data_IF_021586988049
#
_entry.id   IF_021586988049
#
_cell.length_a   1.000
_cell.length_b   1.000
_cell.length_c   1.000
_cell.angle_alpha   90.00
_cell.angle_beta   90.00
_cell.angle_gamma   90.00
#
_symmetry.space_group_name_H-M   'P 1'
#
loop_
_entity.id
_entity.type
_entity.pdbx_description
1 polymer ?
#
# COMPACT_ATOMS: atom_id res chain seq x y z
N UNK A 1 -19.06 -1.85 -15.69
CA UNK A 1 -17.69 -2.65 -14.75
C UNK A 1 -16.90 -1.23 -14.76
N UNK A 2 -16.28 -0.73 -14.24
CA UNK A 2 -15.31 0.63 -13.89
C UNK A 2 -14.17 -0.16 -14.30
N UNK A 3 -13.61 -1.34 -13.93
CA UNK A 3 -11.86 -1.78 -14.87
C UNK A 3 -10.79 -0.61 -14.56
N UNK A 4 -11.08 -0.53 -13.00
CA UNK A 4 -9.83 0.36 -12.39
C UNK A 4 -9.07 -0.52 -11.60
N UNK A 5 -9.16 -1.93 -11.16
CA UNK A 5 -8.19 -3.05 -10.19
C UNK A 5 -8.00 -3.85 -11.30
N UNK A 6 -6.90 -4.60 -11.09
CA UNK A 6 -6.91 -5.55 -11.62
C UNK A 6 -7.32 -7.06 -11.05
N UNK A 7 -7.29 -8.43 -12.04
CA UNK A 7 -8.39 -8.94 -11.39
C UNK A 7 -8.62 -9.69 -9.80
N UNK A 8 -9.67 -9.65 -9.05
CA UNK A 8 -10.12 -9.49 -7.92
C UNK A 8 -9.50 -10.72 -7.45
N UNK A 9 -9.53 -11.73 -7.74
CA UNK A 9 -9.84 -12.99 -7.66
C UNK A 9 -8.30 -14.12 -7.28
N UNK A 10 -7.87 -13.53 -6.33
CA UNK A 10 -6.12 -14.04 -6.72
C UNK A 10 -5.41 -14.26 -5.38
N UNK A 11 -4.61 -15.08 -5.19
CA UNK A 11 -4.04 -15.14 -3.70
C UNK A 11 -2.48 -14.68 -4.10
N UNK A 12 -2.43 -14.37 -5.70
CA UNK A 12 -0.93 -13.52 -5.74
C UNK A 12 -0.46 -12.66 -5.08
N UNK A 13 0.20 -12.13 -4.15
CA UNK A 13 0.95 -10.86 -3.72
C UNK A 13 1.68 -10.05 -3.87
N UNK A 14 2.50 -10.66 -5.18
CA UNK A 14 3.78 -10.34 -6.29
C UNK A 14 3.25 -9.79 -7.42
N UNK A 15 3.97 -8.95 -8.21
CA UNK A 15 4.37 -8.92 -9.58
C UNK A 15 5.24 -9.37 -10.39
N UNK A 16 4.91 -9.81 -11.46
CA UNK A 16 6.60 -9.98 -12.20
C UNK A 16 7.26 -8.92 -12.32
N UNK A 17 8.60 -9.20 -12.90
CA UNK A 17 9.35 -7.86 -13.35
C UNK A 17 8.66 -6.90 -14.19
N UNK A 18 8.09 -7.42 -15.48
CA UNK A 18 7.36 -7.13 -16.58
C UNK A 18 5.98 -6.36 -16.19
N UNK A 19 5.38 -6.82 -15.28
CA UNK A 19 3.96 -6.13 -14.56
C UNK A 19 5.21 -4.58 -13.73
N UNK A 20 5.86 -4.81 -13.10
CA UNK A 20 6.69 -3.85 -12.22
C UNK A 20 6.85 -3.03 -13.25
N UNK A 21 7.60 -3.35 -14.10
CA UNK A 21 7.94 -1.72 -15.35
C UNK A 21 6.80 -1.24 -16.02
N UNK A 22 5.90 -1.74 -15.60
CA UNK A 22 4.39 -0.29 -15.88
C UNK A 22 3.53 0.12 -14.71
N UNK A 23 4.28 -0.10 -13.39
CA UNK A 23 3.92 0.58 -12.57
C UNK A 23 3.20 2.27 -12.71
N UNK A 24 3.98 2.73 -13.72
CA UNK A 24 3.70 4.01 -14.46
C UNK A 24 2.25 4.36 -14.50
N UNK A 25 1.59 3.47 -15.27
CA UNK A 25 0.39 3.30 -15.74
C UNK A 25 -0.94 3.35 -14.84
N UNK A 26 -0.32 2.68 -13.45
CA UNK A 26 -1.14 2.31 -12.49
C UNK A 26 -1.04 3.68 -11.48
N UNK A 27 -0.04 4.87 -11.55
CA UNK A 27 0.05 5.55 -11.06
C UNK A 27 -0.30 7.14 -11.84
N UNK A 28 -0.46 6.88 -13.18
CA UNK A 28 -1.41 7.26 -13.46
C UNK A 28 -3.35 7.19 -13.57
N UNK A 29 -3.28 6.82 -13.94
CA UNK A 29 -4.85 6.39 -13.49
C UNK A 29 -4.85 6.87 -11.81
N UNK A 30 -4.45 6.43 -11.12
CA UNK A 30 -4.86 7.10 -9.40
C UNK A 30 -4.48 8.48 -9.22
N UNK A 31 -3.67 9.09 -10.29
CA UNK A 31 -3.50 10.68 -10.25
C UNK A 31 -5.10 11.62 -10.82
N UNK A 32 -5.91 10.78 -11.91
CA UNK A 32 -6.33 11.18 -12.10
C UNK A 32 -7.81 11.14 -10.87
N UNK A 33 -7.99 10.85 -9.88
CA UNK A 33 -8.14 11.05 -8.75
C UNK A 33 -8.04 12.20 -7.79
N UNK A 34 -9.35 13.19 -7.60
CA UNK A 34 -8.33 14.14 -6.78
C UNK A 34 -8.00 14.05 -5.39
N UNK A 35 -8.57 13.09 -5.05
CA UNK A 35 -8.12 12.64 -3.81
C UNK A 35 -7.07 12.02 -3.06
N UNK A 36 -6.08 11.50 -4.81
CA UNK A 36 -5.05 10.96 -4.15
C UNK A 36 -4.21 11.74 -5.25
N UNK A 37 -4.08 13.16 -5.53
CA UNK A 37 -3.12 13.16 -5.61
C UNK A 37 -1.81 13.69 -4.98
N UNK A 38 -2.02 14.57 -3.93
CA UNK A 38 -1.11 14.14 -2.71
C UNK A 38 -0.35 13.14 -2.78
N UNK A 39 -1.02 12.22 -2.80
CA UNK A 39 -0.21 10.53 -1.98
C UNK A 39 0.49 10.19 -3.33
N UNK A 40 0.22 10.04 -4.60
CA UNK A 40 1.20 9.83 -5.71
C UNK A 40 2.28 11.07 -6.05
N UNK A 41 1.99 12.31 -5.68
CA UNK A 41 3.35 13.24 -5.31
C UNK A 41 4.10 13.11 -4.67
N UNK A 42 3.62 12.79 -3.30
CA UNK A 42 4.40 11.97 -2.41
C UNK A 42 5.40 10.50 -2.93
N UNK A 43 5.16 9.51 -3.79
CA UNK A 43 4.98 8.57 -4.22
C UNK A 43 6.47 9.15 -5.16
N UNK A 44 5.63 9.76 -6.46
CA UNK A 44 6.70 10.65 -7.47
C UNK A 44 8.04 11.22 -6.89
N UNK A 45 8.07 11.85 -5.60
CA UNK A 45 9.30 12.59 -4.67
C UNK A 45 10.02 11.91 -4.15
N UNK A 46 9.51 10.50 -3.66
CA UNK A 46 10.39 9.11 -2.56
C UNK A 46 11.07 8.41 -3.26
N UNK A 47 10.15 8.10 -4.49
CA UNK A 47 10.41 6.64 -5.08
C UNK A 47 10.24 7.39 -6.89
N UNK A 48 10.88 7.90 -7.72
CA UNK A 48 10.56 8.52 -8.43
C UNK A 48 10.49 7.34 -10.10
N UNK A 49 11.48 6.66 -9.88
CA UNK A 49 12.02 5.23 -10.32
C UNK A 49 10.73 4.17 -10.25
N UNK A 50 9.62 4.69 -9.29
CA UNK A 50 8.80 3.17 -9.22
C UNK A 50 9.18 2.36 -8.98
N UNK A 51 10.15 1.68 -7.84
CA UNK A 51 10.77 1.01 -7.94
C UNK A 51 10.41 0.09 -6.72
N UNK A 52 9.76 -1.02 -6.62
CA UNK A 52 9.21 -1.92 -5.79
C UNK A 52 10.79 -2.76 -4.90
N UNK A 53 10.16 -3.20 -3.83
CA UNK A 53 11.27 -4.15 -3.35
C UNK A 53 10.72 -5.29 -3.63
N UNK A 54 11.99 -6.18 -3.77
CA UNK A 54 12.42 -7.61 -4.01
C UNK A 54 11.13 -8.64 -3.71
N UNK A 55 11.13 -8.15 -2.29
CA UNK A 55 9.74 -8.88 -1.36
C UNK A 55 8.74 -9.02 -2.54
N UNK A 56 8.14 -7.72 -3.75
CA UNK A 56 7.35 -7.76 -3.90
C UNK A 56 6.82 -8.20 -5.40
N UNK A 57 8.19 -8.83 -5.71
CA UNK A 57 8.26 -9.25 -7.57
C UNK A 57 8.86 -11.16 -7.20
N UNK A 58 7.86 -11.50 -7.88
CA UNK A 58 8.06 -13.08 -7.69
C UNK A 58 7.22 -13.31 -9.30
N UNK A 59 7.29 -15.07 -9.16
CA UNK A 59 6.92 -15.95 -9.78
C UNK A 59 5.43 -15.57 -9.60
N UNK A 60 4.68 -15.86 -11.20
CA UNK A 60 3.67 -15.88 -11.53
C UNK A 60 2.89 -17.12 -11.37
N UNK A 61 1.74 -17.92 -10.64
CA UNK A 61 1.19 -19.19 -11.08
C UNK A 61 -0.14 -19.07 -11.90
N UNK A 62 -0.31 -17.24 -12.14
CA UNK A 62 -1.86 -16.93 -13.15
C UNK A 62 -1.78 -15.53 -12.94
N UNK A 63 -2.65 -14.85 -12.36
CA UNK A 63 -3.09 -13.62 -11.77
C UNK A 63 -1.79 -13.02 -10.49
N UNK A 64 -1.56 -11.30 -10.88
CA UNK A 64 -0.71 -11.04 -9.67
C UNK A 64 -1.73 -10.35 -8.55
N UNK A 65 -0.87 -9.62 -7.62
CA UNK A 65 -1.68 -8.66 -7.25
C UNK A 65 -2.51 -7.91 -7.46
N UNK A 66 -3.43 -7.52 -6.60
CA UNK A 66 -4.62 -6.59 -6.62
C UNK A 66 -4.00 -5.42 -6.68
N UNK A 67 -3.74 -4.76 -7.83
CA UNK A 67 -3.59 -3.11 -7.96
C UNK A 67 -4.05 -2.18 -8.82
N UNK A 68 -4.12 -1.02 -8.73
CA UNK A 68 -4.62 -0.50 -9.93
C UNK A 68 -4.49 -0.56 -11.06
N UNK A 69 -5.36 -1.24 -12.05
CA UNK A 69 -4.69 -1.37 -13.50
C UNK A 69 -4.04 -0.60 -13.59
N UNK A 70 -2.79 -1.96 -14.53
CA UNK A 70 -1.67 -1.38 -15.51
C UNK A 70 -1.88 -0.65 -17.16
N UNK A 71 -2.95 -0.96 -17.45
CA UNK A 71 -3.55 -0.28 -18.24
C UNK A 71 -5.10 0.30 -18.49
N UNK A 72 -5.43 1.78 -18.42
CA UNK A 72 -6.71 1.96 -18.36
C UNK A 72 -7.29 3.08 -19.89
N UNK A 73 -7.90 2.65 -20.72
CA UNK A 73 -8.24 3.24 -21.84
C UNK A 73 -9.39 3.90 -21.80
N UNK A 74 -10.29 4.20 -20.48
CA UNK A 74 -11.09 5.52 -20.91
C UNK A 74 -10.49 7.15 -20.69
N UNK A 75 -11.04 8.06 -21.34
CA UNK A 75 -11.23 9.15 -21.02
C UNK A 75 -11.29 9.93 -19.82
N UNK A 76 -12.36 9.12 -19.28
CA UNK A 76 -12.64 9.70 -17.52
C UNK A 76 -12.43 8.82 -16.64
N UNK A 77 -12.62 9.20 -15.42
CA UNK A 77 -12.80 8.21 -14.17
C UNK A 77 -14.26 8.09 -14.01
N UNK A 78 -14.50 6.65 -13.40
CA UNK A 78 -16.45 6.90 -12.90
C UNK A 78 -16.46 7.53 -11.37
N UNK A 79 -17.16 7.97 -11.14
CA UNK A 79 -18.10 8.22 -9.85
C UNK A 79 -18.38 7.41 -9.07
N UNK A 80 -17.13 7.09 -8.19
CA UNK A 80 -17.44 5.89 -7.12
C UNK A 80 -18.36 6.07 -6.33
N UNK A 81 -19.53 4.86 -6.19
CA UNK A 81 -20.30 4.72 -4.96
C UNK A 81 -19.58 4.26 -3.88
N UNK A 82 -20.22 4.82 -2.23
CA UNK A 82 -19.24 4.72 -1.52
C UNK A 82 -18.86 3.45 -0.84
N UNK A 83 -19.46 2.57 -1.08
CA UNK A 83 -18.66 1.12 -0.63
C UNK A 83 -17.56 0.98 -1.50
N UNK A 84 -17.51 1.03 -2.94
CA UNK A 84 -16.61 1.17 -3.87
C UNK A 84 -15.27 2.17 -3.64
N UNK A 85 -15.71 3.03 -3.63
CA UNK A 85 -14.91 4.23 -2.85
C UNK A 85 -13.64 3.57 -2.16
N UNK A 86 -14.46 3.22 -0.86
CA UNK A 86 -13.53 2.40 0.59
C UNK A 86 -13.03 1.16 -0.01
N UNK A 87 -13.05 0.35 -0.96
CA UNK A 87 -12.55 -0.75 -1.47
C UNK A 87 -11.90 -0.18 -2.13
N UNK A 88 -11.47 1.08 -3.22
CA UNK A 88 -10.70 1.37 -4.00
C UNK A 88 -9.36 2.02 -3.25
N UNK A 89 -10.29 3.14 -2.23
CA UNK A 89 -8.87 3.65 -1.12
C UNK A 89 -8.17 2.35 -0.76
N UNK A 90 -9.08 1.55 -0.03
CA UNK A 90 -7.80 0.57 0.31
C UNK A 90 -6.63 -0.26 -0.37
N UNK A 91 -7.04 -0.13 -1.96
CA UNK A 91 -6.43 -0.80 -2.82
C UNK A 91 -5.06 0.18 -3.44
N UNK A 92 -6.04 1.73 -3.19
CA UNK A 92 -4.55 2.80 -3.94
C UNK A 92 -3.48 2.93 -2.56
N UNK A 93 -4.24 2.88 -1.38
CA UNK A 93 -3.07 3.56 -0.52
C UNK A 93 -1.95 1.77 -0.27
N UNK A 94 -2.86 1.04 -0.25
CA UNK A 94 -1.96 -0.29 0.19
C UNK A 94 -0.57 -0.59 -1.24
N UNK A 95 -0.81 0.21 -2.53
CA UNK A 95 -0.50 0.21 -3.36
C UNK A 95 0.24 1.36 -3.48
N UNK A 96 0.72 2.24 -2.96
CA UNK A 96 1.15 3.22 -2.94
C UNK A 96 2.22 2.96 -1.66
N UNK A 97 2.16 2.83 -0.60
CA UNK A 97 2.41 2.18 0.46
C UNK A 97 3.76 1.26 0.27
N UNK A 98 3.82 0.33 -0.80
CA UNK A 98 4.67 -0.31 -1.01
C UNK A 98 6.07 0.23 -2.09
N UNK A 99 5.41 1.77 -2.51
CA UNK A 99 6.49 2.33 -3.32
C UNK A 99 6.93 3.64 -2.24
N UNK A 100 6.07 4.25 -1.49
CA UNK A 100 6.82 4.75 -0.57
C UNK A 100 7.71 4.23 0.48
N UNK A 101 8.74 5.12 1.05
CA UNK A 101 9.58 4.82 2.40
C UNK A 101 9.07 4.42 3.84
N UNK A 102 9.57 2.88 3.92
CA UNK A 102 9.50 2.76 5.06
C UNK A 102 9.30 3.18 6.54
N UNK A 103 8.36 3.02 7.48
CA UNK A 103 8.36 3.59 8.70
C UNK A 103 9.85 3.29 8.94
N UNK A 104 10.62 3.67 9.87
CA UNK A 104 11.74 3.67 11.19
C UNK A 104 11.41 4.18 12.35
N UNK A 105 12.05 3.26 13.34
CA UNK A 105 11.48 3.58 14.56
C UNK A 105 12.31 2.52 15.24
N UNK A 106 12.01 2.45 16.90
CA UNK A 106 12.93 1.73 17.76
C UNK A 106 11.62 1.18 18.52
N UNK A 107 11.69 -0.33 18.98
CA UNK A 107 11.03 -0.84 19.90
C UNK A 107 11.85 -1.24 21.28
N UNK A 108 11.17 -0.66 22.20
CA UNK A 108 11.73 -0.85 23.02
C UNK A 108 10.88 -1.97 24.17
N UNK A 109 11.54 -3.15 24.25
CA UNK A 109 11.23 -4.00 25.44
C UNK A 109 11.64 -4.13 26.92
N UNK A 110 10.21 -4.09 27.55
CA UNK A 110 10.74 -4.34 28.84
C UNK A 110 10.46 -5.70 29.26
N UNK A 111 10.95 -6.27 29.96
CA UNK A 111 10.78 -8.20 30.46
C UNK A 111 11.05 -7.80 32.04
N UNK A 112 10.17 -8.30 32.61
CA UNK A 112 9.86 -8.30 34.47
C UNK A 112 9.58 -9.38 34.55
N UNK A 113 10.05 -10.11 35.52
CA UNK A 113 9.97 -11.58 36.38
C UNK A 113 9.05 -11.22 38.03
N UNK A 114 8.13 -11.41 37.82
CA UNK A 114 7.41 -11.94 39.01
C UNK A 114 6.92 -13.34 39.87
N UNK A 115 7.42 -13.43 41.15
CA UNK A 115 7.49 -14.78 41.40
C UNK A 115 7.88 -15.66 40.27
N UNK A 116 7.10 -16.61 39.76
CA UNK A 116 7.50 -17.71 38.28
C UNK A 116 6.96 -17.34 36.97
N UNK A 117 6.09 -15.83 37.29
CA UNK A 117 5.76 -15.14 35.41
C UNK A 117 6.29 -14.21 34.98
N UNK A 118 6.84 -14.19 33.91
CA UNK A 118 7.31 -13.57 33.41
C UNK A 118 6.41 -12.43 32.62
N UNK A 119 6.35 -11.44 32.55
CA UNK A 119 6.00 -10.31 31.99
C UNK A 119 6.56 -9.53 31.03
N UNK A 120 6.06 -9.17 29.73
CA UNK A 120 6.41 -8.53 28.85
C UNK A 120 5.86 -7.26 28.18
N UNK A 121 6.13 -5.83 28.10
CA UNK A 121 5.47 -4.61 27.86
C UNK A 121 6.72 -4.09 26.49
N UNK A 122 6.22 -4.02 25.24
CA UNK A 122 6.43 -3.65 24.06
C UNK A 122 5.87 -2.27 23.70
N UNK A 123 6.68 -0.96 23.60
CA UNK A 123 6.82 0.23 23.37
C UNK A 123 7.46 0.34 21.54
N UNK A 124 6.31 1.13 20.90
CA UNK A 124 6.98 1.28 19.20
C UNK A 124 7.11 2.91 19.65
N UNK A 125 7.96 3.33 19.00
CA UNK A 125 8.42 4.84 18.51
C UNK A 125 9.33 4.94 17.24
N UNK A 126 8.11 5.78 16.38
CA UNK A 126 8.10 5.69 14.93
C UNK A 126 8.91 7.59 15.22
N UNK A 127 10.48 7.31 14.90
CA UNK A 127 11.22 8.46 14.57
C UNK A 127 10.88 9.18 13.03
N UNK A 128 10.82 7.63 12.23
CA UNK A 128 10.36 8.09 10.82
C UNK A 128 9.34 7.26 10.40
N UNK A 129 7.87 8.54 9.99
CA UNK A 129 6.61 7.89 9.68
C UNK A 129 6.88 7.03 8.62
N UNK A 130 7.72 7.51 7.42
CA UNK A 130 7.57 7.19 5.96
C UNK A 130 6.17 6.88 5.70
N UNK A 131 6.27 5.84 5.06
CA UNK A 131 4.31 5.38 5.00
C UNK A 131 3.14 6.15 5.22
N UNK A 132 3.50 6.06 6.79
CA UNK A 132 2.35 6.33 7.71
C UNK A 132 2.30 7.87 7.73
N UNK A 133 2.85 8.36 7.40
CA UNK A 133 2.53 10.02 7.09
C UNK A 133 1.60 10.21 6.46
N UNK A 134 1.27 9.22 5.55
CA UNK A 134 -0.13 9.67 4.38
C UNK A 134 -1.20 8.73 4.72
N UNK A 135 -0.24 7.14 5.21
CA UNK A 135 -1.11 5.85 5.39
C UNK A 135 -1.19 5.13 6.92
N UNK A 136 -2.49 5.80 7.36
CA UNK A 136 -2.88 5.97 9.27
C UNK A 136 -3.34 4.95 9.28
N UNK A 137 -2.69 3.62 10.03
CA UNK A 137 -3.40 2.35 10.18
C UNK A 137 -4.83 2.71 10.95
N UNK A 138 -5.39 1.94 10.99
CA UNK A 138 -7.01 1.96 12.25
C UNK A 138 -6.51 1.37 13.17
N UNK A 139 -6.52 2.48 14.51
CA UNK A 139 -6.00 2.09 15.87
C UNK A 139 -7.26 1.74 16.24
N UNK A 140 -7.57 0.09 16.35
CA UNK A 140 -8.54 -0.21 17.38
C UNK A 140 -8.12 0.03 18.77
N UNK A 141 -9.80 0.46 19.18
CA UNK A 141 -9.54 1.52 20.54
C UNK A 141 -9.43 -0.12 21.41
N UNK A 142 -8.25 -0.03 21.77
CA UNK A 142 -8.10 -0.76 23.27
C UNK A 142 -8.88 -0.45 23.89
N UNK A 143 -9.55 -1.27 24.50
CA UNK A 143 -10.65 -1.78 25.44
C UNK A 143 -10.22 -1.63 26.69
#
# INVERSE_FOLDING_TARGET
EYDLISYPRTDCSVLSEQEAAELKHAMNLVYRFDEYKSLVMAVKNQNPSLKLDKRYIGKLEGHYAIIPVLSYDKNTVPNLQHREKLIFDLIVKRFCATLLNPAKGETTEFKGKIEDSLFMSKFKNYTTPGYLEFIKPDRKKRW
#
